data_IF_578740806874
#
_entry.id   IF_578740806874
#
_cell.length_a   1.000
_cell.length_b   1.000
_cell.length_c   1.000
_cell.angle_alpha   90.00
_cell.angle_beta   90.00
_cell.angle_gamma   90.00
#
_symmetry.space_group_name_H-M   'P 1'
#
loop_
_entity.id
_entity.type
_entity.pdbx_description
1 polymer ?
#
# COMPACT_ATOMS: atom_id res chain seq x y z
N UNK A 1 -13.04 -17.34 -5.35
CA UNK A 1 -12.45 -17.03 -6.76
C UNK A 1 -11.96 -15.72 -6.46
N UNK A 2 -10.88 -14.86 -6.64
CA UNK A 2 -10.53 -13.62 -6.98
C UNK A 2 -11.43 -13.13 -8.37
N UNK A 3 -11.64 -12.04 -8.24
CA UNK A 3 -11.75 -11.00 -9.67
C UNK A 3 -10.71 -11.36 -10.68
N UNK A 4 -10.76 -11.55 -12.06
CA UNK A 4 -10.48 -12.06 -13.17
C UNK A 4 -9.50 -10.67 -13.40
N UNK A 5 -9.68 -9.17 -12.59
CA UNK A 5 -8.53 -8.36 -13.18
C UNK A 5 -6.87 -8.28 -12.04
N UNK A 6 -7.02 -9.28 -11.02
CA UNK A 6 -5.63 -9.70 -10.34
C UNK A 6 -5.01 -10.73 -11.11
N UNK A 7 -3.71 -9.69 -11.32
CA UNK A 7 -2.29 -10.38 -12.32
C UNK A 7 -2.31 -11.94 -11.02
N UNK A 8 -2.23 -13.09 -12.05
CA UNK A 8 -2.01 -14.32 -12.22
C UNK A 8 -0.97 -14.92 -10.56
N UNK A 9 -0.12 -14.44 -10.64
CA UNK A 9 0.74 -14.51 -9.30
C UNK A 9 -0.07 -14.22 -7.79
N UNK A 10 -0.63 -13.14 -8.13
CA UNK A 10 -1.51 -12.46 -6.73
C UNK A 10 -2.05 -13.19 -6.67
N UNK A 11 -3.03 -13.87 -7.56
CA UNK A 11 -4.23 -14.69 -7.46
C UNK A 11 -4.09 -15.93 -6.94
N UNK A 12 -2.49 -16.36 -7.33
CA UNK A 12 -2.16 -17.82 -6.66
C UNK A 12 -1.56 -17.39 -5.28
N UNK A 13 -0.88 -16.10 -5.25
CA UNK A 13 -0.77 -16.05 -3.36
C UNK A 13 -1.75 -16.38 -3.02
N UNK A 14 -2.91 -14.92 -3.38
CA UNK A 14 -4.03 -15.41 -2.28
C UNK A 14 -4.86 -16.99 -2.23
N UNK A 15 -4.69 -17.59 -3.34
CA UNK A 15 -5.76 -18.69 -3.02
C UNK A 15 -4.78 -20.29 -2.55
N UNK A 16 -3.48 -19.32 -2.08
CA UNK A 16 -2.64 -20.42 -1.16
C UNK A 16 -2.84 -19.92 0.29
N UNK A 17 -3.12 -18.84 0.10
CA UNK A 17 -2.89 -17.98 1.60
C UNK A 17 -4.43 -18.47 2.31
N UNK A 18 -5.07 -17.93 1.72
CA UNK A 18 -6.58 -17.90 2.04
C UNK A 18 -7.66 -18.68 1.39
N UNK A 19 -8.76 -19.31 2.82
CA UNK A 19 -9.77 -20.04 1.53
C UNK A 19 -10.77 -19.81 0.65
N UNK A 20 -11.11 -18.37 1.02
CA UNK A 20 -12.04 -17.98 0.37
C UNK A 20 -11.47 -16.11 0.53
N UNK A 21 -12.20 -15.34 -0.52
CA UNK A 21 -12.19 -14.15 -0.21
C UNK A 21 -13.39 -13.54 0.77
N UNK A 22 -13.03 -12.60 1.87
CA UNK A 22 -14.67 -12.23 2.64
C UNK A 22 -15.39 -11.41 1.50
N UNK A 23 -16.70 -10.76 1.90
CA UNK A 23 -17.42 -10.09 1.33
C UNK A 23 -16.84 -8.74 1.46
N UNK A 24 -16.89 -8.80 2.06
CA UNK A 24 -15.86 -7.06 2.53
C UNK A 24 -15.16 -6.95 1.31
N UNK A 25 -14.50 -8.03 1.43
CA UNK A 25 -12.96 -7.68 -0.12
C UNK A 25 -13.71 -7.60 -1.30
N UNK A 26 -14.40 -8.46 -1.74
CA UNK A 26 -15.28 -8.86 -2.81
C UNK A 26 -16.16 -7.26 -3.40
N UNK A 27 -16.57 -6.86 -2.35
CA UNK A 27 -17.34 -5.66 -2.52
C UNK A 27 -16.02 -4.50 -3.16
N UNK A 28 -15.10 -4.05 -2.01
CA UNK A 28 -14.07 -2.96 -1.82
C UNK A 28 -13.14 -3.08 -3.88
N UNK A 29 -13.27 -4.90 -4.07
CA UNK A 29 -12.11 -4.71 -5.01
C UNK A 29 -13.24 -4.71 -6.31
N UNK A 30 -14.38 -5.10 -6.50
CA UNK A 30 -15.26 -4.48 -7.35
C UNK A 30 -15.65 -2.95 -7.44
N UNK A 31 -15.66 -1.97 -6.66
CA UNK A 31 -15.65 -0.73 -6.57
C UNK A 31 -14.23 -0.24 -7.00
N UNK A 32 -12.86 -0.43 -6.60
CA UNK A 32 -11.82 0.01 -7.25
C UNK A 32 -11.49 -0.48 -8.31
N UNK A 33 -11.92 -1.51 -8.91
CA UNK A 33 -12.11 -1.95 -10.37
C UNK A 33 -12.45 -0.56 -11.63
N UNK A 34 -13.70 -0.67 -10.42
CA UNK A 34 -14.30 0.91 -11.47
C UNK A 34 -13.65 1.76 -11.20
N UNK A 35 -12.55 2.06 -10.56
CA UNK A 35 -11.81 3.52 -10.60
C UNK A 35 -12.60 3.88 -9.40
N UNK A 36 -13.34 3.72 -8.64
CA UNK A 36 -14.20 4.52 -7.65
C UNK A 36 -13.36 4.61 -6.13
N UNK A 37 -13.29 6.05 -5.63
CA UNK A 37 -13.11 6.07 -4.23
C UNK A 37 -13.73 5.14 -3.84
N UNK A 38 -12.98 4.49 -2.87
CA UNK A 38 -14.44 3.80 -2.03
C UNK A 38 -13.80 3.82 -0.56
N UNK A 39 -15.14 3.97 0.72
CA UNK A 39 -14.79 4.04 1.82
C UNK A 39 -15.26 2.61 2.54
N UNK A 40 -14.47 1.71 3.15
CA UNK A 40 -14.31 0.19 3.48
C UNK A 40 -14.67 0.13 5.09
N UNK A 41 -16.35 0.36 5.35
CA UNK A 41 -16.56 0.10 6.48
C UNK A 41 -17.15 -1.66 7.31
N UNK A 42 -16.37 -2.34 7.72
CA UNK A 42 -16.78 -3.61 8.15
C UNK A 42 -15.92 -3.79 9.31
N UNK A 43 -16.29 -4.71 10.43
CA UNK A 43 -15.60 -5.16 11.55
C UNK A 43 -13.96 -5.23 11.58
N UNK A 44 -13.72 -5.33 12.76
CA UNK A 44 -11.66 -5.90 12.84
C UNK A 44 -12.04 -7.22 12.66
N UNK A 45 -10.89 -7.66 11.44
CA UNK A 45 -10.72 -9.45 11.15
C UNK A 45 -11.56 -9.27 9.86
N UNK A 46 -12.19 -8.34 9.63
CA UNK A 46 -12.73 -8.81 8.22
C UNK A 46 -12.31 -8.84 6.76
N UNK A 47 -10.97 -8.18 7.05
CA UNK A 47 -9.49 -8.45 6.08
C UNK A 47 -9.38 -6.82 4.90
N UNK A 48 -10.28 -5.84 5.60
CA UNK A 48 -10.06 -4.51 5.37
C UNK A 48 -9.01 -4.06 4.86
N UNK A 49 -7.93 -3.76 5.30
CA UNK A 49 -6.51 -3.38 5.29
C UNK A 49 -5.85 -4.16 4.52
N UNK A 50 -5.86 -5.65 4.26
CA UNK A 50 -5.11 -6.53 2.91
C UNK A 50 -6.26 -6.48 2.00
N UNK A 51 -7.53 -6.14 1.70
CA UNK A 51 -8.49 -5.74 0.49
C UNK A 51 -7.91 -4.55 -0.01
N UNK A 52 -7.36 -3.36 0.59
CA UNK A 52 -6.94 -2.52 0.08
C UNK A 52 -5.35 -2.45 -0.39
N UNK A 53 -4.65 -3.09 0.38
CA UNK A 53 -2.73 -3.20 -0.09
C UNK A 53 -2.73 -4.63 -1.03
N UNK A 54 -4.08 -5.46 -0.77
CA UNK A 54 -3.94 -6.60 -2.51
C UNK A 54 -3.98 -5.92 -3.45
N UNK A 55 -4.78 -4.83 -4.05
CA UNK A 55 -4.99 -3.77 -5.27
C UNK A 55 -4.08 -3.28 -5.00
N UNK A 56 -3.73 -2.35 -4.20
CA UNK A 56 -1.97 -1.66 -4.79
C UNK A 56 -0.93 -2.41 -5.12
N UNK A 57 -0.79 -3.65 -4.59
CA UNK A 57 0.35 -4.83 -4.86
C UNK A 57 -0.04 -5.49 -6.49
N UNK A 58 -1.22 -5.25 -6.65
CA UNK A 58 -1.35 -5.96 -8.06
C UNK A 58 -0.93 -5.24 -9.16
N UNK A 59 -1.26 -3.68 -8.44
CA UNK A 59 -0.63 -2.70 -9.40
C UNK A 59 0.46 -2.84 -10.12
N UNK A 60 1.39 -2.64 -8.80
CA UNK A 60 2.62 -2.49 -8.48
C UNK A 60 3.21 -4.06 -9.41
N UNK A 61 2.64 -5.48 -9.24
CA UNK A 61 2.75 -6.65 -9.66
C UNK A 61 2.74 -6.91 -11.18
N UNK A 62 1.36 -5.88 -11.56
CA UNK A 62 1.70 -5.66 -13.28
C UNK A 62 2.48 -4.91 -13.90
N UNK A 63 3.11 -3.69 -13.08
CA UNK A 63 4.55 -3.00 -13.97
C UNK A 63 5.28 -3.42 -13.70
N UNK A 64 5.94 -4.07 -12.44
CA UNK A 64 7.04 -5.12 -12.41
C UNK A 64 6.96 -6.25 -13.56
N UNK A 65 5.63 -7.21 -14.10
CA UNK A 65 6.09 -8.07 -14.64
C UNK A 65 6.04 -7.06 -16.59
N UNK A 66 5.68 -6.17 -16.35
CA UNK A 66 5.73 -5.26 -17.91
C UNK A 66 7.13 -4.87 -18.05
N UNK A 67 8.05 -4.81 -17.40
CA UNK A 67 9.49 -4.11 -16.78
C UNK A 67 8.87 -2.30 -16.78
N UNK A 68 7.42 -2.37 -16.15
CA UNK A 68 7.54 -1.10 -16.53
C UNK A 68 7.26 -0.27 -15.39
N UNK A 69 8.15 -0.56 -14.22
CA UNK A 69 8.19 -0.22 -12.89
C UNK A 69 9.00 0.73 -12.68
N UNK A 70 8.61 1.85 -12.94
CA UNK A 70 9.27 3.51 -12.25
C UNK A 70 9.49 3.22 -11.15
N UNK A 71 10.91 3.95 -10.57
CA UNK A 71 11.88 4.44 -9.41
C UNK A 71 10.65 5.71 -8.91
N UNK A 72 9.45 5.46 -8.29
CA UNK A 72 8.86 6.44 -7.85
C UNK A 72 7.90 5.84 -6.50
N UNK A 73 7.06 6.67 -5.90
CA UNK A 73 6.11 6.71 -4.79
C UNK A 73 4.89 6.59 -5.44
N UNK A 74 4.36 5.28 -5.94
CA UNK A 74 2.81 5.38 -6.27
C UNK A 74 1.73 5.21 -5.30
N UNK A 75 2.28 4.52 -4.41
CA UNK A 75 0.90 4.34 -3.26
C UNK A 75 1.67 5.03 -1.76
N UNK A 76 0.66 5.73 -1.19
CA UNK A 76 0.77 6.49 -0.16
C UNK A 76 -0.05 5.66 0.76
N UNK A 77 0.30 5.02 1.91
CA UNK A 77 -0.38 4.37 2.89
C UNK A 77 -0.50 5.45 4.10
N UNK A 78 -1.32 5.93 4.40
CA UNK A 78 -1.57 6.32 6.04
C UNK A 78 -2.13 5.69 7.45
N UNK A 79 -1.49 5.57 8.00
CA UNK A 79 -1.99 4.81 9.44
C UNK A 79 -1.56 5.69 10.90
N UNK A 80 -2.21 5.91 11.91
CA UNK A 80 -1.75 5.77 12.92
C UNK A 80 -0.69 5.26 13.09
N UNK A 81 0.65 5.79 14.32
CA UNK A 81 1.64 5.33 14.60
C UNK A 81 1.93 3.90 15.36
N UNK A 82 0.56 3.38 16.12
CA UNK A 82 0.10 2.28 16.84
C UNK A 82 -0.43 1.07 16.00
N UNK A 83 -0.62 1.25 14.69
CA UNK A 83 -1.03 0.53 13.69
C UNK A 83 0.05 0.20 13.06
N UNK A 84 1.06 0.99 12.96
CA UNK A 84 2.27 0.82 11.79
C UNK A 84 3.06 -0.58 11.88
N UNK A 85 2.83 -1.24 13.00
CA UNK A 85 3.90 -2.36 13.26
C UNK A 85 3.70 -3.72 12.80
N UNK A 86 2.70 -4.42 13.56
CA UNK A 86 2.67 -5.62 13.12
C UNK A 86 1.17 -5.68 12.06
N UNK A 87 0.68 -4.57 11.57
CA UNK A 87 -0.31 -4.24 10.69
C UNK A 87 0.51 -4.83 9.51
N UNK A 88 1.44 -3.31 9.30
CA UNK A 88 2.15 -3.39 7.92
C UNK A 88 2.63 -4.79 7.33
N UNK A 89 3.72 -5.34 8.44
CA UNK A 89 4.24 -6.56 8.47
C UNK A 89 3.70 -7.70 7.93
N UNK A 90 1.79 -7.52 8.34
CA UNK A 90 0.91 -8.86 7.95
C UNK A 90 0.48 -8.61 6.56
N UNK A 91 0.08 -7.35 6.44
CA UNK A 91 -1.01 -7.11 5.25
C UNK A 91 -0.13 -6.53 4.19
N UNK A 92 1.45 -6.13 4.20
CA UNK A 92 1.88 -5.68 3.13
C UNK A 92 3.40 -6.34 2.86
N UNK A 93 3.91 -6.70 4.14
CA UNK A 93 5.82 -6.69 4.19
C UNK A 93 5.44 -8.32 3.54
N UNK A 94 5.19 -9.45 4.44
CA UNK A 94 4.39 -10.54 3.79
C UNK A 94 4.42 -10.96 2.59
N UNK A 95 3.14 -10.50 2.26
CA UNK A 95 2.11 -10.72 1.40
C UNK A 95 3.54 -10.17 0.39
N UNK A 96 3.69 -9.07 0.02
CA UNK A 96 5.00 -8.88 -1.30
C UNK A 96 5.91 -9.69 -1.37
N UNK A 97 6.70 -10.00 -0.26
CA UNK A 97 7.66 -10.64 -0.34
C UNK A 97 7.34 -12.26 -1.14
N UNK A 98 6.20 -12.81 -0.32
CA UNK A 98 6.06 -13.92 -1.41
C UNK A 98 5.26 -13.66 -2.67
N UNK A 99 4.45 -12.25 -2.91
CA UNK A 99 4.01 -12.03 -4.30
C UNK A 99 5.75 -12.06 -5.59
N UNK A 100 6.26 -11.24 -4.66
CA UNK A 100 7.60 -10.96 -5.64
C UNK A 100 8.39 -12.13 -6.15
N UNK A 101 8.33 -13.05 -4.78
CA UNK A 101 8.92 -14.44 -5.10
C UNK A 101 8.33 -15.52 -6.05
N UNK A 102 7.04 -15.44 -6.30
CA UNK A 102 6.44 -16.36 -6.99
C UNK A 102 6.17 -15.30 -8.58
N UNK A 103 6.65 -14.14 -8.45
CA UNK A 103 6.98 -13.15 -9.56
C UNK A 103 8.16 -13.50 -10.39
N UNK A 104 9.25 -13.81 -9.24
CA UNK A 104 10.74 -14.22 -10.11
C UNK A 104 10.43 -15.76 -10.97
N UNK A 105 9.61 -16.01 -10.20
CA UNK A 105 9.48 -17.91 -10.93
C UNK A 105 8.43 -17.93 -11.83
N UNK A 106 7.75 -16.91 -12.15
CA UNK A 106 7.41 -16.63 -13.38
C UNK A 106 7.94 -16.16 -14.57
N UNK A 107 8.63 -15.04 -14.50
CA UNK A 107 9.24 -13.75 -14.87
C UNK A 107 10.31 -14.40 -15.35
N UNK A 108 11.17 -14.84 -14.20
CA UNK A 108 12.79 -14.92 -13.88
C UNK A 108 12.94 -13.48 -13.51
N UNK A 109 14.03 -13.00 -13.74
CA UNK A 109 14.33 -11.30 -13.16
C UNK A 109 13.30 -10.55 -13.18
N UNK A 110 12.86 -9.52 -12.21
CA UNK A 110 11.52 -8.82 -11.78
C UNK A 110 12.12 -8.02 -11.31
N UNK A 111 12.13 -6.22 -11.69
CA UNK A 111 12.37 -5.69 -10.53
C UNK A 111 11.55 -5.43 -9.74
N UNK A 112 12.10 -5.19 -8.32
CA UNK A 112 11.96 -5.83 -7.14
C UNK A 112 10.86 -4.00 -6.50
N UNK A 113 9.72 -4.45 -6.32
CA UNK A 113 8.49 -3.70 -5.58
C UNK A 113 9.12 -3.41 -3.84
N UNK A 114 9.67 -2.34 -3.66
CA UNK A 114 10.12 -1.62 -3.04
C UNK A 114 9.34 -0.47 -1.54
N UNK A 115 9.35 -0.70 -0.07
CA UNK A 115 8.21 -0.21 1.01
C UNK A 115 9.38 0.31 1.61
N UNK A 116 8.70 1.46 1.98
CA UNK A 116 10.01 2.52 3.12
C UNK A 116 8.43 2.93 4.03
N UNK A 117 8.76 2.75 5.30
CA UNK A 117 8.22 3.58 6.66
C UNK A 117 8.23 5.05 6.60
N UNK A 118 8.27 6.02 6.71
CA UNK A 118 8.52 7.58 7.27
C UNK A 118 7.65 8.02 8.49
N UNK A 119 7.93 8.48 9.41
CA UNK A 119 7.30 8.64 10.94
C UNK A 119 7.97 9.60 11.33
N UNK A 120 7.75 10.47 12.54
CA UNK A 120 8.71 10.99 13.35
C UNK A 120 10.19 10.47 13.78
N UNK A 121 10.24 9.55 13.88
CA UNK A 121 11.15 8.86 14.40
C UNK A 121 12.14 8.31 13.25
N UNK A 122 11.85 8.49 11.98
CA UNK A 122 12.66 8.59 10.57
C UNK A 122 13.99 9.01 10.67
N UNK A 123 15.56 8.51 10.90
CA UNK A 123 16.18 9.51 10.55
C UNK A 123 16.53 10.57 9.49
N UNK A 124 17.10 11.73 9.65
CA UNK A 124 17.57 12.27 8.16
C UNK A 124 17.92 11.57 7.43
N UNK A 125 19.05 10.61 7.66
CA UNK A 125 19.42 9.68 6.64
C UNK A 125 18.58 8.46 5.86
N UNK A 126 17.70 8.28 6.43
CA UNK A 126 16.44 7.51 6.12
C UNK A 126 15.72 8.32 5.11
N UNK A 127 15.64 9.31 5.84
CA UNK A 127 14.40 10.31 4.72
C UNK A 127 15.28 11.05 3.41
N UNK A 128 16.94 10.93 3.75
CA UNK A 128 17.66 11.29 2.62
C UNK A 128 17.59 10.23 1.27
N UNK A 129 17.85 8.77 1.95
CA UNK A 129 18.19 7.84 1.04
C UNK A 129 16.20 7.75 0.66
N UNK A 130 15.27 7.66 0.76
CA UNK A 130 14.32 7.87 0.41
C UNK A 130 13.98 8.77 -0.58
N UNK A 131 14.70 9.63 -0.35
CA UNK A 131 14.56 10.75 -1.73
C UNK A 131 15.52 10.46 -2.93
N UNK A 132 16.47 9.84 -2.78
CA UNK A 132 17.04 9.66 -3.93
C UNK A 132 16.97 8.20 -4.45
N UNK A 133 16.29 7.43 -3.84
CA UNK A 133 15.49 6.01 -4.06
C UNK A 133 14.01 6.13 -3.98
N UNK A 134 13.11 6.80 -4.22
CA UNK A 134 11.76 6.68 -3.58
C UNK A 134 11.68 5.35 -3.80
N UNK A 135 10.65 4.88 -2.25
CA UNK A 135 9.79 3.66 -2.61
C UNK A 135 8.83 3.52 -3.82
N UNK A 136 8.14 2.04 -3.63
CA UNK A 136 6.80 2.36 -4.62
C UNK A 136 5.94 2.65 -3.72
N UNK A 137 6.06 2.00 -2.26
CA UNK A 137 4.92 2.16 -1.51
C UNK A 137 5.31 2.77 -0.30
N UNK A 138 5.31 3.85 0.05
CA UNK A 138 5.52 4.87 0.92
C UNK A 138 4.11 4.87 2.41
N UNK A 139 4.87 4.11 3.05
CA UNK A 139 3.89 4.00 4.72
C UNK A 139 4.23 5.54 5.47
N UNK A 140 2.95 5.95 5.82
CA UNK A 140 3.28 7.08 6.82
C UNK A 140 2.53 7.48 7.43
N UNK A 141 2.57 8.51 8.61
CA UNK A 141 1.48 9.08 9.59
C UNK A 141 0.88 10.10 9.37
N UNK A 142 0.05 10.47 9.68
CA UNK A 142 -0.70 11.89 9.29
C UNK A 142 -0.20 12.69 9.76
N UNK A 143 0.55 13.18 11.03
CA UNK A 143 1.98 14.47 11.34
C UNK A 143 3.24 14.19 10.35
N UNK A 144 3.24 12.96 9.69
CA UNK A 144 4.59 13.36 8.65
C UNK A 144 4.19 13.61 7.39
N UNK A 145 2.97 13.30 7.22
CA UNK A 145 2.18 13.28 5.77
C UNK A 145 2.03 15.19 5.80
N UNK A 146 1.63 15.58 6.92
CA UNK A 146 1.16 17.11 6.97
C UNK A 146 2.77 17.62 7.10
N UNK A 147 4.12 17.59 6.99
CA UNK A 147 5.09 17.61 6.94
C UNK A 147 5.49 17.48 5.49
N UNK A 148 5.19 16.46 4.75
CA UNK A 148 5.14 16.09 3.41
C UNK A 148 4.57 17.48 2.88
N UNK A 149 3.44 17.19 3.21
CA UNK A 149 2.22 18.42 2.20
C UNK A 149 2.57 20.29 2.08
N UNK A 150 3.25 19.97 3.47
CA UNK A 150 3.82 21.42 3.88
C UNK A 150 4.95 21.92 3.22
N UNK A 151 6.15 20.66 3.12
CA UNK A 151 7.14 20.74 2.16
C UNK A 151 7.78 20.88 0.58
N UNK A 152 8.23 21.76 -0.06
CA UNK A 152 8.27 21.74 -1.01
C UNK A 152 8.96 20.09 -1.65
N UNK A 153 9.93 19.95 -0.65
CA UNK A 153 10.58 18.57 -1.46
C UNK A 153 9.55 17.41 -0.98
N UNK A 154 8.69 17.37 0.17
CA UNK A 154 7.77 16.56 0.55
C UNK A 154 6.60 16.16 -0.99
N UNK A 155 6.07 17.85 -1.37
CA UNK A 155 5.20 17.55 -2.28
C UNK A 155 6.46 17.04 -3.44
N UNK A 156 7.20 17.35 -4.19
CA UNK A 156 7.64 16.88 -5.18
C UNK A 156 7.66 14.63 -4.84
N UNK A 157 8.27 14.66 -3.41
CA UNK A 157 7.95 12.96 -3.42
C UNK A 157 6.78 12.41 -3.72
N UNK A 158 5.75 13.19 -3.47
CA UNK A 158 4.21 12.76 -3.86
C UNK A 158 3.53 12.88 -4.63
N UNK A 159 3.89 13.98 -5.96
CA UNK A 159 3.75 13.56 -7.49
C UNK A 159 3.41 12.70 -8.18
N UNK A 160 3.99 11.92 -7.58
CA UNK A 160 3.83 10.53 -8.53
C UNK A 160 2.71 9.36 -7.59
N UNK A 161 2.15 10.16 -7.00
CA UNK A 161 1.82 9.20 -5.82
C UNK A 161 -0.03 9.18 -6.69
N UNK A 162 -0.40 8.09 -7.26
CA UNK A 162 -1.78 7.59 -7.70
C UNK A 162 -2.55 6.95 -6.91
N UNK A 163 -2.35 6.31 -5.55
CA UNK A 163 -3.05 5.60 -4.96
C UNK A 163 -2.50 6.01 -3.69
N UNK A 164 -3.93 6.42 -3.05
CA UNK A 164 -3.77 6.58 -1.37
C UNK A 164 -5.17 5.90 -0.47
N UNK A 165 -4.41 5.17 0.53
CA UNK A 165 -4.95 4.39 1.54
C UNK A 165 -4.99 4.76 2.56
N UNK A 166 -6.28 5.19 3.63
CA UNK A 166 -5.98 6.15 4.59
C UNK A 166 -6.96 4.87 5.64
N UNK A 167 -5.91 3.96 6.41
CA UNK A 167 -6.45 3.04 7.31
C UNK A 167 -6.65 3.44 9.09
N UNK A 168 -7.73 2.90 9.38
CA UNK A 168 -8.24 3.45 10.72
C UNK A 168 -8.32 4.70 10.53
N UNK A 169 -9.32 4.98 10.27
CA UNK A 169 -9.67 6.52 10.16
C UNK A 169 -10.18 7.07 11.27
N UNK A 170 -11.48 6.13 11.80
CA UNK A 170 -11.93 6.54 13.13
C UNK A 170 -10.83 6.53 14.32
N UNK A 171 -9.76 6.58 13.99
CA UNK A 171 -8.39 6.70 15.63
C UNK A 171 -7.62 8.54 14.66
N UNK A 172 -8.48 8.46 13.98
CA UNK A 172 -8.03 10.23 13.76
C UNK A 172 -9.14 11.14 13.83
N UNK A 173 -10.58 10.46 13.70
CA UNK A 173 -11.78 11.43 13.94
C UNK A 173 -12.08 12.14 14.90
N UNK A 174 -12.32 13.36 15.00
CA UNK A 174 -12.32 14.52 16.21
C UNK A 174 -11.03 14.19 17.23
N UNK A 175 -10.19 14.40 16.48
CA UNK A 175 -8.72 14.71 17.28
C UNK A 175 -8.18 15.57 16.20
N UNK A 176 -6.76 16.58 16.34
CA UNK A 176 -6.08 17.20 16.26
C UNK A 176 -5.31 16.43 14.64
N UNK A 177 -4.99 14.98 14.93
CA UNK A 177 -4.90 14.41 13.92
C UNK A 177 -5.05 14.33 12.78
N UNK A 178 -6.84 14.20 12.73
CA UNK A 178 -7.71 14.02 11.72
C UNK A 178 -7.97 15.65 10.64
N UNK A 179 -7.20 16.85 11.59
CA UNK A 179 -7.33 17.85 10.74
C UNK A 179 -6.53 17.87 9.89
N UNK A 180 -5.40 17.13 9.87
CA UNK A 180 -3.74 16.60 8.68
C UNK A 180 -4.60 16.19 7.74
N UNK A 181 -5.63 15.23 7.72
CA UNK A 181 -5.67 14.47 6.72
C UNK A 181 -6.81 15.37 5.62
#
# INVERSE_FOLDING_TARGET
MLPEFFDPVVARWFSATFPAATRCQLRAWAALADGRHTLVAAPTGSGKTLAAFLVALNTLTECARRGALAQETAILYVSPLKALGNDIQRNLEQPLAAIQALLAEDVGEAPAITTAVRSGDTSPAARQLMRKHPPHILVTTPESLYILLTSERGRETLRTVRTVIIDEIHAVVGNKRGAHL
#
